data_IF_264717032197
#
_entry.id   IF_264717032197
#
_cell.length_a   1.000
_cell.length_b   1.000
_cell.length_c   1.000
_cell.angle_alpha   90.00
_cell.angle_beta   90.00
_cell.angle_gamma   90.00
#
_symmetry.space_group_name_H-M   'P 1'
#
loop_
_entity.id
_entity.type
_entity.pdbx_description
1 polymer ?
#
# COMPACT_ATOMS: atom_id res chain seq x y z
N UNK A 1 5.02 -34.98 -6.93
CA UNK A 1 4.34 -34.57 -8.71
C UNK A 1 3.38 -33.47 -8.56
N UNK A 2 3.57 -32.44 -8.05
CA UNK A 2 2.89 -31.01 -8.04
C UNK A 2 3.37 -30.14 -8.67
N UNK A 3 3.10 -28.83 -10.03
CA UNK A 3 3.68 -28.32 -10.99
C UNK A 3 3.91 -27.19 -10.17
N UNK A 4 5.16 -26.62 -10.19
CA UNK A 4 5.60 -24.76 -9.97
C UNK A 4 5.26 -24.25 -11.23
N UNK A 5 4.57 -23.54 -10.96
CA UNK A 5 4.78 -22.37 -11.95
C UNK A 5 5.80 -21.48 -11.40
N UNK A 6 6.81 -21.10 -12.24
CA UNK A 6 7.56 -20.47 -12.11
C UNK A 6 7.21 -18.51 -12.42
N UNK A 7 6.51 -17.69 -11.82
CA UNK A 7 6.68 -16.39 -12.30
C UNK A 7 7.82 -15.84 -13.13
N UNK A 8 8.33 -15.49 -14.25
CA UNK A 8 9.39 -15.10 -14.61
C UNK A 8 8.61 -13.14 -14.72
N UNK A 9 9.51 -12.62 -13.31
CA UNK A 9 9.58 -11.32 -13.80
C UNK A 9 10.71 -10.83 -14.83
N UNK A 10 10.83 -10.73 -16.00
CA UNK A 10 11.76 -10.10 -17.17
C UNK A 10 12.18 -8.83 -16.39
N UNK A 11 13.65 -9.28 -15.76
CA UNK A 11 14.24 -7.50 -15.30
C UNK A 11 15.41 -7.35 -16.69
N UNK A 12 14.81 -6.30 -17.57
CA UNK A 12 15.83 -6.16 -18.51
C UNK A 12 17.43 -5.14 -18.24
N UNK A 13 18.66 -5.90 -18.02
CA UNK A 13 19.60 -5.91 -17.47
C UNK A 13 20.44 -5.70 -19.05
N UNK A 14 20.86 -4.41 -19.82
CA UNK A 14 21.66 -4.16 -21.20
C UNK A 14 22.93 -5.00 -21.16
N UNK A 15 23.28 -6.10 -22.52
CA UNK A 15 23.92 -6.38 -22.77
C UNK A 15 24.40 -6.96 -24.72
N UNK A 16 24.74 -6.47 -25.18
CA UNK A 16 24.38 -6.47 -26.43
C UNK A 16 25.20 -8.22 -27.27
N UNK A 17 24.80 -7.68 -28.73
CA UNK A 17 25.52 -8.46 -30.05
C UNK A 17 24.63 -9.98 -30.24
N UNK A 18 23.87 -9.86 -31.36
CA UNK A 18 24.05 -10.50 -32.62
C UNK A 18 23.55 -11.79 -32.25
N UNK A 19 22.66 -12.43 -33.12
CA UNK A 19 22.45 -13.69 -33.79
C UNK A 19 21.22 -13.64 -34.30
N UNK A 20 20.98 -13.84 -35.69
CA UNK A 20 20.02 -14.26 -36.55
C UNK A 20 19.56 -15.78 -35.90
N UNK A 21 17.96 -16.18 -36.21
CA UNK A 21 16.97 -16.52 -37.28
C UNK A 21 15.89 -17.76 -37.08
N UNK A 22 14.58 -16.82 -37.81
CA UNK A 22 13.36 -17.93 -37.66
C UNK A 22 13.35 -18.61 -38.62
N UNK A 23 12.27 -19.62 -38.73
CA UNK A 23 11.41 -19.92 -37.96
C UNK A 23 10.55 -21.42 -38.15
N UNK A 24 10.18 -22.13 -37.35
CA UNK A 24 9.45 -22.94 -37.50
C UNK A 24 7.76 -23.26 -36.78
N UNK A 25 6.88 -23.08 -36.88
CA UNK A 25 5.58 -23.71 -37.10
C UNK A 25 5.43 -24.98 -37.11
N UNK A 26 4.55 -25.54 -37.12
CA UNK A 26 2.98 -26.01 -37.14
C UNK A 26 2.43 -26.44 -35.95
N UNK A 27 0.75 -25.70 -35.96
CA UNK A 27 -0.27 -26.42 -35.54
C UNK A 27 -0.56 -27.85 -36.52
N UNK A 28 -1.45 -28.79 -35.96
CA UNK A 28 -3.04 -28.44 -35.69
C UNK A 28 -4.47 -29.09 -34.89
N UNK A 29 -5.55 -28.41 -34.48
CA UNK A 29 -6.80 -29.42 -34.62
C UNK A 29 -7.13 -30.20 -33.34
N UNK A 30 -8.14 -29.45 -32.90
CA UNK A 30 -9.08 -30.60 -32.39
C UNK A 30 -9.53 -31.30 -31.50
N UNK A 31 -10.72 -31.22 -30.81
CA UNK A 31 -11.15 -32.10 -29.78
C UNK A 31 -11.66 -31.51 -28.69
N UNK A 32 -12.81 -30.93 -28.71
CA UNK A 32 -13.66 -30.51 -27.14
C UNK A 32 -14.51 -31.87 -26.53
N UNK A 33 -14.42 -32.25 -25.58
CA UNK A 33 -15.53 -33.07 -25.12
C UNK A 33 -16.29 -32.06 -23.44
N UNK A 34 -17.34 -32.21 -23.68
CA UNK A 34 -18.62 -31.30 -22.84
C UNK A 34 -18.24 -31.71 -21.23
N UNK A 35 -19.20 -31.03 -20.43
CA UNK A 35 -18.86 -30.62 -18.98
C UNK A 35 -19.69 -32.22 -18.29
N UNK A 36 -18.11 -32.50 -17.43
CA UNK A 36 -18.71 -33.63 -16.31
C UNK A 36 -19.00 -33.17 -14.83
N UNK A 37 -20.32 -33.34 -14.63
CA UNK A 37 -21.20 -32.93 -13.23
C UNK A 37 -20.07 -34.00 -11.79
N UNK A 38 -19.81 -33.19 -10.99
CA UNK A 38 -19.14 -33.98 -10.22
C UNK A 38 -20.30 -32.98 -8.79
N UNK A 39 -20.78 -34.15 -8.16
CA UNK A 39 -21.60 -33.68 -6.82
C UNK A 39 -20.89 -33.80 -5.87
N UNK A 40 -20.63 -33.49 -4.87
CA UNK A 40 -19.92 -33.60 -3.77
C UNK A 40 -20.29 -34.94 -3.13
N UNK A 41 -19.03 -35.43 -2.47
CA UNK A 41 -19.20 -36.86 -1.74
C UNK A 41 -19.74 -36.79 0.28
N UNK A 42 -20.79 -36.89 0.65
CA UNK A 42 -21.06 -36.81 1.60
C UNK A 42 -20.65 -38.03 2.47
N UNK A 43 -19.49 -37.68 3.56
CA UNK A 43 -18.71 -38.71 4.18
C UNK A 43 -19.40 -38.45 5.73
N UNK A 44 -20.03 -39.93 5.38
CA UNK A 44 -20.94 -40.56 7.01
C UNK A 44 -19.64 -41.21 7.93
N UNK A 45 -19.50 -40.36 8.97
CA UNK A 45 -18.80 -40.90 10.00
C UNK A 45 -19.66 -41.83 10.97
N UNK A 46 -19.34 -42.94 11.58
CA UNK A 46 -20.17 -43.66 12.71
C UNK A 46 -19.49 -43.15 13.74
N UNK A 47 -21.30 -42.88 14.68
CA UNK A 47 -21.44 -42.26 15.95
C UNK A 47 -20.34 -43.60 17.30
N UNK A 48 -19.77 -43.52 17.73
CA UNK A 48 -18.91 -44.30 19.23
C UNK A 48 -19.86 -44.03 20.00
N UNK A 49 -20.35 -45.22 20.88
CA UNK A 49 -20.93 -44.85 21.93
C UNK A 49 -20.39 -44.35 23.35
N UNK A 50 -20.84 -43.62 23.79
CA UNK A 50 -20.85 -43.00 25.44
C UNK A 50 -20.69 -44.45 26.51
N UNK A 51 -19.36 -43.73 26.73
CA UNK A 51 -19.55 -44.09 27.82
C UNK A 51 -19.19 -43.42 29.28
N UNK A 52 -19.75 -43.82 30.55
CA UNK A 52 -19.68 -42.98 31.52
C UNK A 52 -18.20 -42.93 32.39
N UNK A 53 -18.02 -41.64 32.73
CA UNK A 53 -17.02 -41.17 33.52
C UNK A 53 -16.89 -41.31 34.84
N UNK A 54 -15.86 -41.81 35.65
CA UNK A 54 -16.03 -42.21 37.20
C UNK A 54 -16.02 -40.79 37.94
N UNK A 55 -16.97 -40.40 38.91
CA UNK A 55 -16.93 -39.22 39.99
C UNK A 55 -15.69 -39.16 40.37
N UNK A 56 -14.93 -38.35 40.33
CA UNK A 56 -13.93 -37.84 41.01
C UNK A 56 -14.47 -36.53 42.30
N UNK A 57 -14.12 -37.29 43.62
CA UNK A 57 -14.66 -36.61 44.77
C UNK A 57 -13.61 -35.20 45.58
N UNK A 58 -13.52 -33.97 45.29
CA UNK A 58 -12.38 -33.31 45.40
C UNK A 58 -12.05 -33.42 46.84
N UNK A 59 -10.93 -33.23 47.28
CA UNK A 59 -10.12 -32.89 48.14
C UNK A 59 -10.02 -31.57 48.51
N UNK A 60 -10.36 -31.10 49.47
CA UNK A 60 -10.15 -29.93 49.83
C UNK A 60 -8.54 -29.61 50.21
N UNK A 61 -8.32 -28.02 49.24
CA UNK A 61 -7.05 -27.62 49.53
C UNK A 61 -6.92 -26.44 50.45
N UNK A 62 -5.84 -26.74 51.56
CA UNK A 62 -5.82 -25.70 52.01
C UNK A 62 -5.47 -24.24 51.57
N UNK A 63 -5.61 -23.46 52.00
CA UNK A 63 -5.93 -22.04 51.94
C UNK A 63 -4.67 -21.42 52.70
N UNK A 64 -3.38 -20.70 52.23
CA UNK A 64 -2.78 -19.97 52.82
C UNK A 64 -2.97 -18.34 52.14
N UNK A 65 -2.78 -17.89 53.03
CA UNK A 65 -3.23 -16.13 53.16
C UNK A 65 -2.40 -15.53 51.95
N UNK A 66 -2.94 -14.95 51.11
CA UNK A 66 -2.33 -14.04 50.27
C UNK A 66 -1.67 -12.92 50.70
N UNK A 67 -0.55 -12.79 50.32
CA UNK A 67 0.54 -12.06 50.56
C UNK A 67 -0.10 -10.72 49.90
N UNK A 68 -0.01 -9.13 50.28
CA UNK A 68 -0.06 -7.96 49.53
C UNK A 68 0.49 -7.59 48.58
N UNK A 69 0.38 -7.80 47.61
CA UNK A 69 1.13 -7.37 46.27
C UNK A 69 0.66 -5.93 46.59
N UNK A 70 2.24 -5.29 46.44
CA UNK A 70 2.41 -3.59 46.36
C UNK A 70 1.28 -3.17 44.99
N UNK A 71 0.58 -2.88 45.59
CA UNK A 71 -0.19 -1.70 44.69
C UNK A 71 0.56 0.01 44.47
N UNK A 72 1.30 -0.25 43.17
CA UNK A 72 1.61 0.79 42.80
C UNK A 72 0.56 2.02 42.54
N UNK A 73 1.04 2.52 43.85
CA UNK A 73 0.11 3.98 43.29
C UNK A 73 -0.02 4.63 41.90
N UNK A 74 -1.21 4.87 41.53
CA UNK A 74 -1.39 5.38 40.29
C UNK A 74 -0.16 6.70 40.21
N UNK A 75 0.93 6.53 38.89
CA UNK A 75 1.04 7.63 38.71
C UNK A 75 0.54 8.92 38.23
N UNK A 76 0.21 9.61 39.29
CA UNK A 76 -0.55 11.20 38.46
C UNK A 76 0.03 11.84 37.14
N UNK A 77 -0.20 11.29 36.03
CA UNK A 77 -0.35 12.33 34.95
C UNK A 77 -0.91 12.84 34.67
N UNK A 78 -1.27 13.91 35.31
CA UNK A 78 -2.63 15.00 35.49
C UNK A 78 -1.57 15.74 34.34
N UNK A 79 -0.02 15.57 33.97
CA UNK A 79 0.19 16.55 32.84
C UNK A 79 0.23 15.60 31.64
N UNK A 80 -0.39 16.07 30.47
CA UNK A 80 -0.61 14.96 29.30
C UNK A 80 0.91 15.69 29.16
N UNK A 81 1.84 14.44 28.20
CA UNK A 81 3.06 14.79 27.03
C UNK A 81 3.14 16.12 26.85
N UNK A 82 4.26 16.53 26.69
CA UNK A 82 4.41 17.89 26.53
C UNK A 82 4.71 17.89 24.77
N UNK A 83 4.86 16.66 24.23
CA UNK A 83 5.47 16.84 22.76
C UNK A 83 6.63 16.44 22.54
N UNK A 84 7.80 16.52 23.51
CA UNK A 84 9.21 15.91 23.46
C UNK A 84 9.21 14.54 23.51
N UNK A 85 9.41 14.38 22.34
CA UNK A 85 10.07 12.87 22.20
C UNK A 85 10.75 12.16 22.75
N UNK A 86 11.55 12.73 23.50
CA UNK A 86 12.87 12.63 24.28
C UNK A 86 12.33 12.32 25.97
N UNK A 87 10.88 12.35 26.09
CA UNK A 87 10.32 11.84 27.33
C UNK A 87 8.96 11.25 27.07
N UNK A 88 8.57 10.98 26.06
CA UNK A 88 7.42 10.62 25.46
C UNK A 88 7.85 8.54 26.37
N UNK A 89 6.48 8.27 26.82
CA UNK A 89 6.58 6.92 27.44
C UNK A 89 5.15 6.37 27.33
N UNK A 90 5.08 5.12 27.39
CA UNK A 90 3.81 4.07 26.95
C UNK A 90 2.51 4.60 27.44
N UNK A 91 2.43 5.27 28.63
CA UNK A 91 1.39 5.80 29.13
C UNK A 91 0.85 7.37 28.54
N UNK A 92 1.71 8.22 27.28
CA UNK A 92 1.53 8.73 26.80
C UNK A 92 0.49 8.63 25.14
N UNK A 93 0.93 7.74 24.94
CA UNK A 93 -0.47 7.22 24.04
C UNK A 93 -1.20 7.22 23.44
N UNK A 94 -2.29 8.13 23.36
CA UNK A 94 -3.50 8.51 23.13
C UNK A 94 -4.21 6.70 22.62
N UNK A 95 -5.34 6.45 23.23
CA UNK A 95 -6.17 4.98 22.22
C UNK A 95 -7.23 5.49 21.71
N UNK A 96 -7.62 6.39 21.90
CA UNK A 96 -8.25 6.80 20.98
C UNK A 96 -8.39 7.33 19.70
N UNK A 97 -9.14 6.68 18.30
CA UNK A 97 -8.82 6.94 17.15
C UNK A 97 -9.62 8.58 17.24
N UNK A 98 -8.53 9.24 16.29
CA UNK A 98 -9.21 10.71 15.95
C UNK A 98 -9.09 10.97 14.30
N UNK A 99 -10.26 11.91 14.68
CA UNK A 99 -10.85 11.80 12.79
C UNK A 99 -10.27 13.13 12.32
N UNK A 100 -9.80 13.67 11.03
CA UNK A 100 -9.64 14.51 10.45
C UNK A 100 -10.01 15.82 11.09
N UNK A 101 -10.87 16.04 11.20
CA UNK A 101 -11.75 17.28 12.34
C UNK A 101 -11.02 17.81 13.45
N UNK A 102 -11.13 16.33 14.46
CA UNK A 102 -9.78 16.26 15.59
C UNK A 102 -8.42 16.89 15.26
N UNK A 103 -8.18 16.50 14.39
CA UNK A 103 -6.59 16.82 13.86
C UNK A 103 -6.26 18.27 13.27
N UNK A 104 -7.32 18.45 12.67
CA UNK A 104 -7.42 19.57 12.04
C UNK A 104 -7.34 20.80 12.96
N UNK A 105 -8.29 20.79 14.41
CA UNK A 105 -7.85 21.63 15.46
C UNK A 105 -7.05 21.74 15.93
N UNK A 106 -5.92 20.60 16.16
CA UNK A 106 -4.61 21.00 16.56
C UNK A 106 -4.13 21.19 17.94
N UNK A 107 -5.23 20.93 18.84
CA UNK A 107 -5.40 21.39 20.57
C UNK A 107 -4.59 20.17 21.17
N UNK A 108 -4.56 18.66 20.80
CA UNK A 108 -3.87 17.82 21.24
C UNK A 108 -2.41 17.48 21.12
N UNK A 109 -1.32 17.25 21.39
CA UNK A 109 0.26 17.28 21.35
C UNK A 109 0.43 15.97 20.53
N UNK A 110 -0.36 14.51 20.46
CA UNK A 110 -0.45 13.95 19.95
C UNK A 110 -2.01 12.81 19.20
N UNK A 111 -1.91 12.59 18.45
CA UNK A 111 -3.23 12.21 17.38
C UNK A 111 -2.80 10.67 17.58
N UNK A 112 -4.13 9.52 17.71
CA UNK A 112 -3.76 8.27 17.32
C UNK A 112 -4.69 8.34 15.44
N UNK A 113 -4.02 8.32 14.31
CA UNK A 113 -4.07 8.40 12.99
C UNK A 113 -4.76 7.51 12.15
N UNK A 114 -3.73 6.14 13.02
CA UNK A 114 -4.66 4.65 12.10
C UNK A 114 -4.20 4.04 13.21
N UNK A 115 -4.86 2.70 12.95
CA UNK A 115 -4.32 1.64 13.97
C UNK A 115 -4.80 0.09 13.04
N UNK A 116 -3.98 -0.96 13.32
CA UNK A 116 -4.04 -2.08 13.13
C UNK A 116 -4.57 -3.05 14.04
N UNK A 117 -5.52 -3.03 15.27
CA UNK A 117 -5.37 -3.61 16.49
C UNK A 117 -5.43 -5.17 16.57
N UNK A 118 -5.63 -6.12 15.58
CA UNK A 118 -4.98 -7.29 15.86
C UNK A 118 -3.59 -7.57 15.89
N UNK A 119 -3.18 -6.89 15.25
CA UNK A 119 -1.17 -6.40 15.25
C UNK A 119 -1.24 -5.94 16.29
N UNK A 120 -1.43 -4.96 17.02
CA UNK A 120 -1.22 -3.96 18.19
C UNK A 120 0.03 -3.06 17.69
N UNK A 121 -0.48 -2.84 16.51
CA UNK A 121 0.23 -1.60 15.24
C UNK A 121 -0.34 -0.38 15.45
N UNK A 122 -0.44 0.88 15.70
CA UNK A 122 -0.52 2.11 16.41
C UNK A 122 0.43 3.26 14.98
N UNK A 123 -0.22 4.08 14.76
CA UNK A 123 -0.02 5.03 14.16
C UNK A 123 -0.16 6.40 14.62
N UNK A 124 0.69 7.40 14.95
CA UNK A 124 0.46 8.33 15.63
C UNK A 124 0.87 9.99 14.91
N UNK A 125 0.23 10.68 14.71
CA UNK A 125 0.93 11.96 14.36
C UNK A 125 0.80 13.13 15.13
N UNK A 126 2.56 13.63 15.58
CA UNK A 126 2.59 14.99 16.23
C UNK A 126 1.62 15.91 15.81
N UNK A 127 1.40 16.75 16.42
CA UNK A 127 0.75 18.02 16.46
C UNK A 127 1.61 18.73 15.23
N UNK A 128 0.70 19.24 13.78
CA UNK A 128 1.27 19.83 12.76
C UNK A 128 1.68 21.22 12.99
N UNK A 129 1.08 22.00 14.40
CA UNK A 129 1.72 22.92 14.15
C UNK A 129 3.12 22.80 15.09
N UNK A 130 3.71 21.71 15.67
CA UNK A 130 4.47 21.48 16.44
C UNK A 130 5.75 20.53 14.55
N UNK A 131 5.40 19.84 14.50
CA UNK A 131 6.51 19.08 13.41
C UNK A 131 5.68 17.92 12.63
N UNK A 132 6.20 17.62 11.55
CA UNK A 132 5.78 17.17 10.13
C UNK A 132 5.84 15.65 11.07
N UNK A 133 5.91 14.77 11.75
CA UNK A 133 6.37 14.08 12.60
C UNK A 133 5.06 12.84 12.53
N UNK A 134 5.19 11.67 12.18
CA UNK A 134 4.80 10.07 12.77
C UNK A 134 5.75 9.36 13.58
N UNK A 135 4.49 9.05 14.42
CA UNK A 135 5.25 7.56 15.56
C UNK A 135 4.81 6.41 15.04
N UNK A 136 5.22 5.72 14.98
CA UNK A 136 4.92 4.06 14.47
C UNK A 136 4.74 3.36 16.04
N UNK A 137 4.01 2.72 16.49
CA UNK A 137 3.78 1.64 17.64
C UNK A 137 3.74 0.05 16.91
N UNK A 138 4.60 -0.67 17.39
CA UNK A 138 4.46 -2.25 17.03
C UNK A 138 4.39 -2.65 18.73
N UNK A 139 3.47 -3.33 19.35
CA UNK A 139 3.16 -3.41 21.05
C UNK A 139 4.42 -2.21 21.63
N UNK A 140 5.02 -2.53 22.67
CA UNK A 140 5.81 -1.46 23.33
C UNK A 140 7.00 -1.19 22.54
N UNK A 141 7.61 -1.35 21.67
CA UNK A 141 8.47 -0.71 20.66
C UNK A 141 7.81 0.32 19.69
N UNK A 142 8.26 1.95 19.48
CA UNK A 142 8.31 3.09 18.70
C UNK A 142 9.51 2.85 18.08
N UNK A 143 9.21 3.65 16.72
CA UNK A 143 10.10 4.79 16.29
C UNK A 143 9.39 6.11 15.35
N UNK A 144 10.21 6.66 15.08
CA UNK A 144 9.41 8.32 14.30
C UNK A 144 10.23 8.15 13.19
N UNK A 145 9.45 8.86 12.36
CA UNK A 145 9.43 9.41 11.27
C UNK A 145 9.37 10.76 10.55
N UNK A 146 10.08 11.22 10.23
CA UNK A 146 9.68 12.63 9.86
C UNK A 146 9.38 12.94 8.42
N UNK A 147 7.76 12.46 8.15
CA UNK A 147 7.18 12.03 7.20
C UNK A 147 6.24 13.24 6.89
N UNK A 148 5.97 14.21 5.91
CA UNK A 148 5.01 14.84 5.86
C UNK A 148 3.42 14.17 5.88
N UNK A 149 2.77 14.10 6.79
CA UNK A 149 1.76 13.16 6.99
C UNK A 149 0.08 13.60 6.68
N UNK A 150 -0.24 15.06 6.72
CA UNK A 150 -1.10 15.82 6.30
C UNK A 150 -1.07 17.25 5.36
N UNK A 151 -2.11 16.85 4.59
CA UNK A 151 -2.81 17.70 3.70
C UNK A 151 -3.71 19.13 4.35
N UNK A 152 -3.61 19.92 3.88
CA UNK A 152 -5.56 20.93 4.27
C UNK A 152 -6.30 20.54 4.21
N UNK A 153 -6.69 19.03 3.23
CA UNK A 153 -7.50 18.49 3.43
C UNK A 153 -7.76 17.50 4.18
N UNK A 154 -6.68 16.65 5.19
CA UNK A 154 -6.89 16.44 6.53
C UNK A 154 -7.04 14.68 5.61
N UNK A 155 -6.85 14.11 5.18
CA UNK A 155 -6.83 12.88 4.87
C UNK A 155 -5.90 12.03 5.62
N UNK A 156 -6.18 10.82 6.43
CA UNK A 156 -5.18 10.45 7.22
C UNK A 156 -4.74 9.47 6.65
N UNK A 157 -3.33 9.32 6.76
CA UNK A 157 -2.82 8.09 6.32
C UNK A 157 -3.58 6.67 6.87
N UNK A 158 -2.89 5.36 5.57
CA UNK A 158 -3.31 4.36 5.70
C UNK A 158 -2.28 3.49 6.11
N UNK A 159 -2.70 2.14 6.77
CA UNK A 159 -1.61 1.51 7.12
C UNK A 159 -1.98 -0.29 6.59
N UNK A 160 -1.46 -0.79 6.07
CA UNK A 160 -1.74 -2.43 5.68
C UNK A 160 -0.17 -3.35 6.22
N UNK A 161 -0.33 -4.85 6.73
CA UNK A 161 0.70 -5.43 6.75
C UNK A 161 0.00 -6.39 4.90
N UNK A 162 1.18 -6.90 4.77
CA UNK A 162 1.72 -7.91 3.62
C UNK A 162 2.85 -8.38 3.70
N UNK A 163 3.07 -9.54 2.77
CA UNK A 163 4.00 -10.09 2.23
C UNK A 163 4.75 -9.22 1.14
N UNK A 164 5.51 -8.23 0.55
CA UNK A 164 4.96 -7.62 -0.10
C UNK A 164 6.44 -8.35 -1.02
N UNK A 165 7.42 -8.75 -0.89
CA UNK A 165 8.83 -8.70 -1.15
C UNK A 165 8.67 -9.93 -1.23
N UNK A 166 7.69 -10.96 -1.00
CA UNK A 166 7.43 -12.09 -1.00
C UNK A 166 8.44 -12.93 -0.35
N UNK A 167 9.20 -12.72 0.93
CA UNK A 167 10.15 -13.84 1.76
C UNK A 167 9.58 -14.29 2.80
N UNK A 168 8.54 -13.92 3.23
CA UNK A 168 7.50 -14.53 4.77
C UNK A 168 7.49 -14.37 5.51
N UNK A 169 7.88 -12.86 5.54
CA UNK A 169 8.22 -11.80 6.75
C UNK A 169 6.86 -10.95 6.16
N UNK A 170 6.45 -9.73 7.06
CA UNK A 170 5.59 -9.05 6.93
C UNK A 170 6.15 -7.92 7.39
N UNK A 171 5.93 -6.98 6.08
CA UNK A 171 6.01 -5.45 6.08
C UNK A 171 5.00 -4.84 6.39
N UNK A 172 5.23 -3.28 6.83
CA UNK A 172 3.58 -2.92 6.57
C UNK A 172 3.76 -1.38 5.59
N UNK A 173 2.81 -1.84 5.05
CA UNK A 173 2.49 -0.34 3.88
C UNK A 173 2.29 0.97 4.65
N UNK A 174 2.44 1.65 4.15
CA UNK A 174 2.25 3.26 5.10
C UNK A 174 2.01 4.43 3.85
N UNK A 175 0.72 4.50 3.41
CA UNK A 175 0.12 5.48 2.55
C UNK A 175 -0.54 6.67 3.07
N UNK A 176 0.52 7.48 2.83
CA UNK A 176 0.22 8.80 3.04
C UNK A 176 -0.18 10.26 1.72
N UNK A 177 -1.19 10.42 1.97
CA UNK A 177 -1.81 11.60 1.38
C UNK A 177 -0.84 13.22 1.43
N UNK A 178 -0.34 13.62 0.99
CA UNK A 178 1.14 14.25 0.54
C UNK A 178 0.32 15.26 -0.10
N UNK A 179 -0.14 15.52 -1.50
CA UNK A 179 -0.19 16.72 -2.27
C UNK A 179 -1.74 16.67 -2.77
N UNK A 180 -2.57 17.85 -2.74
CA UNK A 180 -3.49 18.30 -2.47
C UNK A 180 -3.84 19.38 -3.44
N UNK A 181 -5.00 19.44 -4.29
CA UNK A 181 -5.41 21.12 -4.99
C UNK A 181 -5.79 20.49 -6.52
N UNK A 182 -6.45 22.28 -7.01
CA UNK A 182 -7.46 21.89 -8.41
C UNK A 182 -6.20 20.54 -8.87
N UNK A 183 -6.66 19.59 -9.66
CA UNK A 183 -5.99 18.52 -10.60
C UNK A 183 -4.29 17.88 -9.53
N UNK A 184 -4.49 18.25 -8.36
CA UNK A 184 -3.64 17.19 -7.65
C UNK A 184 -4.29 16.83 -6.31
N UNK A 185 -3.70 15.40 -6.77
CA UNK A 185 -4.08 14.27 -5.60
C UNK A 185 -2.82 13.08 -5.55
N UNK A 186 -2.05 13.86 -4.67
CA UNK A 186 -0.99 12.54 -4.62
C UNK A 186 -0.57 11.97 -3.36
N UNK A 187 -0.38 10.39 -3.71
CA UNK A 187 -0.07 9.72 -2.15
C UNK A 187 1.18 9.42 -2.31
N UNK A 188 2.17 8.98 -0.97
CA UNK A 188 2.84 8.31 -0.88
C UNK A 188 3.04 7.27 0.02
N UNK A 189 3.76 6.20 -0.89
CA UNK A 189 4.02 4.59 -0.40
C UNK A 189 5.39 4.33 0.42
N UNK A 190 5.42 3.94 1.39
CA UNK A 190 6.32 3.86 2.26
C UNK A 190 6.39 1.87 2.51
N UNK A 191 7.32 1.45 2.54
CA UNK A 191 7.18 0.23 3.04
C UNK A 191 8.26 0.05 4.14
N UNK A 192 7.67 0.01 5.54
CA UNK A 192 8.37 -0.61 6.61
C UNK A 192 8.59 -2.13 7.14
N UNK A 193 9.86 -2.31 7.03
CA UNK A 193 10.91 -3.55 7.07
C UNK A 193 10.96 -3.49 8.57
N UNK A 194 10.81 -4.44 9.52
CA UNK A 194 11.02 -5.02 10.78
C UNK A 194 12.41 -5.09 10.77
N UNK A 195 13.50 -5.46 10.30
CA UNK A 195 14.50 -6.29 10.09
C UNK A 195 15.42 -7.11 11.23
N UNK A 196 15.42 -8.63 11.24
CA UNK A 196 16.07 -9.37 12.24
C UNK A 196 16.78 -8.63 13.64
N UNK A 197 17.58 -7.97 13.21
CA UNK A 197 18.26 -6.45 14.48
C UNK A 197 17.69 -6.07 15.51
N UNK A 198 15.72 -6.05 14.54
CA UNK A 198 14.95 -4.92 15.58
C UNK A 198 15.19 -3.47 14.83
N UNK A 199 15.83 -3.27 13.95
CA UNK A 199 16.08 -2.18 13.31
C UNK A 199 14.79 -1.72 12.44
N UNK A 200 14.14 -0.92 12.40
CA UNK A 200 12.87 -0.38 11.26
C UNK A 200 13.54 0.01 10.15
N UNK A 201 13.75 -0.01 8.51
CA UNK A 201 13.81 0.43 7.23
C UNK A 201 12.47 1.26 7.00
N UNK A 202 13.14 2.64 6.22
CA UNK A 202 11.27 3.09 5.46
C UNK A 202 12.09 2.74 3.88
N UNK A 203 11.28 2.23 3.00
CA UNK A 203 11.66 2.14 2.03
C UNK A 203 10.25 2.63 0.74
N UNK A 204 11.08 3.89 0.44
CA UNK A 204 9.80 5.06 -0.11
C UNK A 204 9.88 4.93 -1.78
N UNK A 205 9.22 4.63 -2.36
CA UNK A 205 8.61 4.81 -3.52
C UNK A 205 8.58 5.93 -4.62
N UNK A 206 10.02 6.39 -4.63
CA UNK A 206 10.03 7.67 -4.82
C UNK A 206 9.26 8.34 -6.24
N UNK A 207 9.08 9.37 -6.43
CA UNK A 207 8.40 10.01 -7.46
C UNK A 207 9.22 10.10 -8.92
N UNK A 208 10.41 10.28 -8.80
CA UNK A 208 11.41 10.00 -9.81
C UNK A 208 11.08 8.62 -10.16
N UNK A 209 11.15 7.81 -9.44
CA UNK A 209 11.58 6.33 -9.70
C UNK A 209 9.94 5.94 -11.00
N UNK A 210 9.29 5.91 -10.01
CA UNK A 210 7.82 5.42 -11.14
C UNK A 210 7.81 6.34 -12.17
N UNK A 211 7.80 7.49 -12.23
CA UNK A 211 8.10 8.78 -13.55
C UNK A 211 8.94 7.84 -14.37
N UNK A 212 10.10 7.50 -14.33
CA UNK A 212 10.98 7.06 -14.96
C UNK A 212 10.47 5.54 -15.88
N UNK A 213 9.47 4.93 -14.98
CA UNK A 213 9.37 3.69 -15.13
C UNK A 213 7.82 4.20 -16.28
N UNK A 214 7.43 4.87 -16.12
CA UNK A 214 5.93 5.33 -16.85
C UNK A 214 6.49 5.76 -17.85
N UNK A 215 7.71 6.92 -17.67
CA UNK A 215 7.92 7.28 -19.05
C UNK A 215 8.76 6.53 -19.96
N UNK A 216 8.96 5.35 -19.75
CA UNK A 216 9.89 4.40 -20.53
C UNK A 216 8.41 3.20 -20.84
N UNK A 217 7.67 3.20 -20.22
CA UNK A 217 6.81 1.79 -20.44
C UNK A 217 5.32 2.71 -21.14
N UNK A 218 4.71 3.91 -21.27
CA UNK A 218 3.53 4.63 -21.65
C UNK A 218 4.10 5.32 -22.78
N UNK A 219 3.74 4.61 -23.77
CA UNK A 219 3.53 5.52 -25.18
C UNK A 219 2.47 6.54 -25.69
N UNK A 220 2.91 7.50 -26.34
CA UNK A 220 1.98 8.78 -26.81
C UNK A 220 2.03 8.99 -28.13
N UNK A 221 1.01 8.82 -28.37
CA UNK A 221 0.84 8.51 -30.05
C UNK A 221 0.09 10.19 -30.55
N UNK A 222 0.25 11.31 -31.24
CA UNK A 222 -0.30 12.37 -31.52
C UNK A 222 -0.23 12.07 -33.10
N UNK A 223 -1.65 12.29 -33.82
CA UNK A 223 -2.25 11.46 -34.88
C UNK A 223 -2.60 13.44 -35.06
N UNK A 224 -1.79 14.35 -35.81
CA UNK A 224 -1.90 15.80 -36.10
C UNK A 224 -3.46 15.78 -37.21
N UNK A 225 -3.68 15.03 -38.65
CA UNK A 225 -4.78 14.74 -39.16
C UNK A 225 -6.25 14.59 -38.89
N UNK A 226 -6.03 13.85 -37.43
CA UNK A 226 -7.42 13.46 -36.67
C UNK A 226 -7.52 14.46 -35.54
N UNK A 227 -6.44 15.21 -35.29
CA UNK A 227 -6.09 15.52 -33.65
C UNK A 227 -6.91 14.62 -32.66
N UNK A 228 -6.27 13.30 -32.85
CA UNK A 228 -6.10 12.33 -31.58
C UNK A 228 -5.09 12.16 -31.10
N UNK A 229 -4.68 12.18 -29.41
CA UNK A 229 -3.87 11.63 -28.58
C UNK A 229 -4.23 10.45 -27.98
N UNK A 230 -3.59 9.52 -28.54
CA UNK A 230 -3.36 8.42 -27.74
C UNK A 230 -2.44 7.74 -26.88
N UNK A 231 -3.05 7.58 -25.53
CA UNK A 231 -2.25 7.07 -24.60
C UNK A 231 -2.21 5.58 -24.41
N UNK A 232 -0.98 4.76 -24.43
CA UNK A 232 -0.80 3.24 -24.91
C UNK A 232 0.08 2.73 -23.79
N UNK A 233 -0.40 1.49 -22.92
CA UNK A 233 0.00 1.19 -21.59
C UNK A 233 0.62 -0.29 -22.72
N UNK A 234 0.73 -1.42 -21.89
CA UNK A 234 1.40 -2.46 -22.06
C UNK A 234 0.23 -3.37 -22.39
N UNK A 235 -0.79 -2.95 -21.55
CA UNK A 235 -2.32 -3.13 -21.91
C UNK A 235 -3.36 -1.88 -21.70
N UNK A 236 -4.14 -2.12 -22.80
CA UNK A 236 -5.55 -0.87 -23.04
C UNK A 236 -4.44 -0.11 -24.12
N UNK A 237 -5.92 1.17 -23.91
CA UNK A 237 -5.27 2.03 -25.15
C UNK A 237 -6.03 3.46 -25.30
N UNK A 238 -5.89 4.86 -24.43
CA UNK A 238 -7.26 5.25 -24.62
C UNK A 238 -6.57 6.57 -25.55
N UNK A 239 -8.09 7.05 -26.23
CA UNK A 239 -7.87 8.34 -27.20
C UNK A 239 -8.67 9.22 -26.89
N UNK A 240 -7.67 10.73 -26.79
CA UNK A 240 -8.54 11.67 -26.62
C UNK A 240 -8.53 12.28 -27.78
N UNK A 241 -9.92 13.07 -28.00
CA UNK A 241 -9.62 14.44 -29.25
C UNK A 241 -9.51 15.56 -28.81
N UNK A 242 -8.33 16.39 -29.50
CA UNK A 242 -7.82 17.40 -28.95
C UNK A 242 -8.38 18.36 -29.56
N UNK A 243 -9.06 19.04 -29.05
CA UNK A 243 -10.02 20.18 -28.98
C UNK A 243 -9.25 21.21 -29.72
N UNK A 244 -9.85 22.16 -31.03
CA UNK A 244 -9.02 22.90 -32.18
C UNK A 244 -8.09 23.86 -31.99
N UNK A 245 -8.47 24.59 -30.61
CA UNK A 245 -7.84 25.58 -29.84
C UNK A 245 -6.73 25.22 -29.43
N UNK A 246 -6.58 24.33 -29.30
CA UNK A 246 -5.34 23.62 -28.63
C UNK A 246 -4.54 23.11 -29.10
N UNK A 247 -3.46 22.84 -29.17
CA UNK A 247 -1.61 22.89 -29.12
C UNK A 247 -1.29 21.52 -28.44
N UNK A 248 -0.94 19.83 -28.72
CA UNK A 248 -0.16 18.92 -27.83
C UNK A 248 1.15 19.36 -28.58
N UNK A 249 2.04 19.27 -27.29
CA UNK A 249 3.31 19.85 -27.04
C UNK A 249 4.45 19.06 -26.30
N UNK A 250 3.87 17.67 -26.10
CA UNK A 250 4.46 16.79 -26.05
C UNK A 250 4.22 15.24 -24.55
N UNK A 251 4.73 14.88 -24.53
CA UNK A 251 4.44 13.47 -23.58
C UNK A 251 3.55 14.44 -22.26
N UNK A 252 2.62 13.31 -22.13
CA UNK A 252 1.34 13.70 -20.96
C UNK A 252 2.70 13.48 -19.44
N UNK A 253 2.26 14.45 -18.68
CA UNK A 253 2.88 14.73 -17.14
C UNK A 253 1.88 13.45 -16.47
N UNK A 254 3.37 12.80 -15.59
CA UNK A 254 2.88 12.21 -14.68
C UNK A 254 3.07 12.72 -13.15
N UNK A 255 2.63 12.39 -12.13
CA UNK A 255 2.83 12.80 -10.51
C UNK A 255 1.62 13.88 -10.13
N UNK A 256 1.33 14.20 -10.45
CA UNK A 256 0.13 15.28 -10.35
C UNK A 256 -1.48 14.41 -9.42
N UNK A 257 -1.23 13.27 -10.11
CA UNK A 257 -2.68 12.09 -9.69
C UNK A 257 -1.86 10.89 -9.37
N UNK A 258 -1.82 10.74 -8.07
CA UNK A 258 -0.99 9.28 -7.66
C UNK A 258 -1.77 8.82 -6.60
N UNK A 259 -2.38 7.59 -7.04
CA UNK A 259 -2.87 6.69 -5.62
C UNK A 259 -1.86 5.38 -5.30
N UNK A 260 -2.04 4.37 -4.29
CA UNK A 260 -1.43 3.61 -3.41
C UNK A 260 -2.39 3.06 -3.31
N UNK A 261 -2.55 1.58 -2.91
CA UNK A 261 -3.40 0.39 -3.09
C UNK A 261 -2.42 -0.54 -2.24
N UNK A 262 -3.39 -1.54 -1.11
CA UNK A 262 -3.23 -2.52 -0.83
C UNK A 262 -4.24 -3.88 -0.91
N UNK A 263 -4.03 -4.92 -1.02
CA UNK A 263 -5.09 -5.98 -0.99
C UNK A 263 -4.23 -7.10 -0.68
N UNK A 264 -4.51 -7.82 0.51
CA UNK A 264 -3.37 -8.76 1.23
C UNK A 264 -2.09 -8.38 0.77
N UNK A 265 -0.93 -9.55 0.05
CA UNK A 265 0.37 -9.36 -0.06
C UNK A 265 -0.20 -8.61 -1.49
N UNK A 266 -0.80 -7.76 -2.14
CA UNK A 266 -0.68 -7.28 -3.42
C UNK A 266 -0.33 -5.14 -3.02
N UNK A 267 0.48 -5.02 -3.84
CA UNK A 267 0.56 -3.44 -3.96
C UNK A 267 -0.13 -3.23 -5.24
N UNK A 268 -0.80 -1.90 -5.59
CA UNK A 268 -1.12 -1.42 -6.54
C UNK A 268 -0.91 0.05 -6.90
N UNK A 269 -0.70 0.43 -7.79
CA UNK A 269 -0.75 2.12 -8.09
C UNK A 269 -1.46 2.37 -9.47
N UNK A 270 -2.26 3.86 -9.64
CA UNK A 270 -3.20 4.66 -10.31
C UNK A 270 -2.30 5.88 -10.55
N UNK A 271 -1.81 6.41 -11.88
CA UNK A 271 -1.23 7.58 -12.05
C UNK A 271 -2.13 8.18 -13.33
N UNK A 272 -2.25 9.24 -12.94
CA UNK A 272 -3.22 10.05 -14.02
C UNK A 272 -2.21 10.39 -14.62
N UNK A 273 -2.74 10.14 -16.15
CA UNK A 273 -1.76 10.94 -17.57
C UNK A 273 -2.68 12.34 -17.70
N UNK A 274 -1.47 13.39 -17.74
CA UNK A 274 -2.29 14.64 -17.82
C UNK A 274 -1.46 15.14 -19.37
N UNK A 275 -3.13 15.48 -19.74
CA UNK A 275 -2.61 16.32 -21.45
C UNK A 275 -2.02 17.79 -20.75
N UNK A 276 -0.86 18.17 -21.22
CA UNK A 276 -0.99 19.81 -21.02
C UNK A 276 -0.96 20.43 -22.17
N UNK A 277 -2.42 21.62 -22.14
CA UNK A 277 -2.94 22.35 -23.71
C UNK A 277 -1.61 23.16 -23.65
N UNK A 278 -0.84 24.16 -24.62
CA UNK A 278 -0.54 25.06 -24.94
C UNK A 278 0.85 25.35 -24.09
N UNK A 279 1.42 24.62 -23.41
CA UNK A 279 2.24 24.46 -22.42
C UNK A 279 2.26 25.43 -21.10
N UNK A 280 0.94 25.56 -20.97
CA UNK A 280 0.32 26.24 -20.03
C UNK A 280 0.44 25.05 -18.67
N UNK A 281 1.38 24.85 -17.53
CA UNK A 281 0.93 23.90 -16.63
C UNK A 281 -0.46 23.79 -15.95
N UNK A 282 -1.11 24.85 -15.52
CA UNK A 282 -2.50 25.36 -14.89
C UNK A 282 -3.61 24.70 -15.86
N UNK A 283 -3.69 24.34 -17.16
CA UNK A 283 -4.42 24.04 -17.83
C UNK A 283 -5.00 22.74 -17.96
N UNK A 284 -3.53 21.75 -17.35
CA UNK A 284 -3.74 19.97 -17.49
C UNK A 284 -4.81 19.56 -17.50
N UNK A 285 -5.65 18.68 -18.48
CA UNK A 285 -6.21 18.08 -18.64
C UNK A 285 -6.28 16.24 -18.30
N UNK A 286 -6.88 15.86 -17.42
CA UNK A 286 -6.88 14.05 -17.27
C UNK A 286 -7.11 13.66 -18.31
N UNK A 287 -7.06 12.44 -19.37
CA UNK A 287 -7.58 12.07 -20.26
C UNK A 287 -7.28 10.47 -20.02
N UNK A 288 -6.58 9.46 -19.69
CA UNK A 288 -6.44 8.40 -18.91
C UNK A 288 -5.74 8.65 -17.40
N UNK A 289 -5.96 7.54 -17.16
CA UNK A 289 -5.22 6.97 -15.98
C UNK A 289 -4.27 5.30 -16.35
N UNK A 290 -2.89 5.24 -15.74
CA UNK A 290 -2.61 4.40 -15.83
C UNK A 290 -2.53 3.27 -14.35
N UNK A 291 -3.30 2.15 -14.66
CA UNK A 291 -3.50 1.17 -13.18
C UNK A 291 -1.74 0.22 -13.12
N UNK A 292 -1.48 -0.06 -12.09
CA UNK A 292 -0.34 -0.95 -12.01
C UNK A 292 -0.16 -1.42 -10.83
N UNK A 293 0.36 -3.08 -11.10
CA UNK A 293 0.83 -3.77 -10.01
C UNK A 293 2.26 -2.93 -9.49
N UNK A 294 2.33 -2.66 -8.10
CA UNK A 294 3.83 -2.21 -7.44
C UNK A 294 4.65 -3.67 -7.10
N UNK A 295 5.70 -3.60 -7.72
CA UNK A 295 6.58 -4.78 -7.26
C UNK A 295 7.39 -4.09 -6.37
N UNK A 296 7.15 -4.52 -5.04
CA UNK A 296 8.91 -4.65 -4.29
C UNK A 296 9.65 -5.68 -4.07
N UNK A 297 11.01 -6.01 -3.56
CA UNK A 297 11.81 -6.68 -3.56
C UNK A 297 12.26 -6.42 -2.66
N UNK A 298 12.09 -6.02 -1.09
CA UNK A 298 12.72 -5.75 0.07
C UNK A 298 13.57 -4.18 0.13
N UNK A 299 13.78 -3.51 -1.20
CA UNK A 299 15.02 -2.64 -1.38
C UNK A 299 14.33 -1.66 -2.64
N UNK A 300 13.94 -2.38 -3.31
CA UNK A 300 13.77 -1.62 -4.60
C UNK A 300 12.30 -1.53 -4.89
N UNK A 301 11.59 -0.47 -5.92
CA UNK A 301 10.35 -0.67 -6.59
C UNK A 301 10.38 -1.16 -7.95
N UNK A 302 9.22 -1.19 -8.71
CA UNK A 302 8.57 -1.44 -9.69
C UNK A 302 7.25 -1.27 -10.26
N UNK A 303 6.65 -1.34 -11.33
CA UNK A 303 5.52 -1.76 -12.05
C UNK A 303 5.42 -2.67 -12.72
N UNK A 304 4.34 -3.17 -12.77
CA UNK A 304 4.10 -4.28 -13.67
C UNK A 304 2.74 -4.52 -14.13
N UNK A 305 2.39 -4.97 -14.94
CA UNK A 305 1.08 -5.04 -15.99
C UNK A 305 0.32 -3.78 -16.26
N UNK A 306 0.79 -2.99 -16.37
CA UNK A 306 -0.11 -1.63 -16.74
C UNK A 306 -0.95 -1.28 -17.95
N UNK A 307 -1.69 -1.14 -17.20
CA UNK A 307 -3.10 -0.70 -18.33
C UNK A 307 -3.60 0.89 -18.25
N UNK A 308 -3.77 1.02 -19.32
CA UNK A 308 -4.45 2.29 -19.86
C UNK A 308 -5.98 2.28 -19.79
N UNK A 309 -6.48 2.98 -19.32
CA UNK A 309 -7.96 3.26 -18.82
C UNK A 309 -8.32 4.86 -19.09
N UNK A 310 -10.12 4.87 -19.50
CA UNK A 310 -10.22 5.95 -19.40
C UNK A 310 -10.00 7.00 -18.18
N UNK A 311 -9.96 8.17 -17.94
CA UNK A 311 -10.07 8.93 -16.85
C UNK A 311 -11.08 9.29 -16.27
N UNK A 312 -12.13 8.54 -14.85
CA UNK A 312 -13.44 8.93 -14.63
C UNK A 312 -13.15 10.20 -13.62
#
# INVERSE_FOLDING_TARGET
MKKFALLCAALFVLSGCTGNTEPGSPSPEGGSPGPVSSQPLVSTTPAVPDSPAPEVTPIPTPSVPAEPTPTLAPTDTSGGWDGDLGTLTLADFPTALSDGAAVAQGTEPLYLVAQLPEADTCLYGLNPAKANTLILRVGEKWEHFDLNWLTPGVILPRMAYGDFDADMDLELALILYVGSGTGVSVEELHIIEFGDSGVWTDNYFAPDDYRAILDQSVEYLYDEPSRTLTVQAEGGSVSYAVPEEQTYTGPCGFGAVVSFLTEGDALGAVFGAAYIPNASPGNSQYIAQIQADVVYTGAAFGLANLQAVPYD
#
